data_IF_787837794081
#
_entry.id   IF_787837794081
#
_cell.length_a   1.000
_cell.length_b   1.000
_cell.length_c   1.000
_cell.angle_alpha   90.00
_cell.angle_beta   90.00
_cell.angle_gamma   90.00
#
_symmetry.space_group_name_H-M   'P 1'
#
loop_
_entity.id
_entity.type
_entity.pdbx_description
1 polymer ?
#
# COMPACT_ATOMS: atom_id res chain seq x y z
N UNK A 1 15.00 -17.78 -1.55
CA UNK A 1 14.68 -16.84 -0.89
C UNK A 1 13.36 -17.02 -0.37
N UNK A 2 12.84 -16.14 0.88
CA UNK A 2 11.48 -16.56 1.42
C UNK A 2 10.92 -14.84 0.62
N UNK A 3 10.21 -15.29 -0.02
CA UNK A 3 9.80 -14.05 -0.96
C UNK A 3 8.20 -13.97 -0.01
N UNK A 4 7.79 -14.23 0.88
CA UNK A 4 6.59 -14.51 1.38
C UNK A 4 6.64 -13.61 2.52
N UNK A 5 7.60 -14.36 3.62
CA UNK A 5 8.41 -13.17 4.64
C UNK A 5 8.71 -11.81 3.73
N UNK A 6 8.79 -11.47 3.24
CA UNK A 6 9.45 -10.23 2.65
C UNK A 6 8.35 -9.21 2.18
N UNK A 7 7.53 -9.69 1.89
CA UNK A 7 6.06 -8.60 1.77
C UNK A 7 5.13 -8.48 3.00
N UNK A 8 5.76 -9.88 4.04
CA UNK A 8 5.16 -9.07 5.34
C UNK A 8 5.96 -8.22 5.74
N UNK A 9 7.15 -8.57 5.75
CA UNK A 9 8.41 -7.41 6.56
C UNK A 9 7.87 -6.08 5.57
N UNK A 10 7.42 -5.97 4.87
CA UNK A 10 6.92 -4.63 3.39
C UNK A 10 6.04 -3.90 4.44
N UNK A 11 5.12 -4.88 4.73
CA UNK A 11 3.99 -4.43 5.41
C UNK A 11 4.08 -3.44 6.94
N UNK A 12 4.70 -4.54 7.41
CA UNK A 12 5.51 -4.07 8.84
C UNK A 12 5.93 -3.31 9.20
N UNK A 13 6.87 -2.68 7.84
CA UNK A 13 7.46 -1.43 7.53
C UNK A 13 6.71 -0.37 7.56
N UNK A 14 5.97 -0.24 6.85
CA UNK A 14 4.74 0.47 5.93
C UNK A 14 4.16 1.29 7.71
N UNK A 15 3.65 -0.29 8.17
CA UNK A 15 2.71 0.40 9.45
C UNK A 15 3.62 1.09 10.79
N UNK A 16 5.04 0.73 10.61
CA UNK A 16 5.79 1.15 11.98
C UNK A 16 6.09 2.54 10.94
N UNK A 17 5.78 2.97 9.82
CA UNK A 17 6.08 4.41 9.49
C UNK A 17 7.63 4.39 8.97
N UNK A 18 8.48 3.53 8.85
CA UNK A 18 9.56 3.11 8.15
C UNK A 18 9.79 3.22 6.89
N UNK A 19 9.55 4.43 5.73
CA UNK A 19 9.32 4.33 4.80
C UNK A 19 10.81 3.71 3.64
N UNK A 20 11.36 4.33 4.78
CA UNK A 20 13.00 4.22 3.91
C UNK A 20 13.42 2.83 4.30
N UNK A 21 13.17 2.00 5.29
CA UNK A 21 13.42 0.77 5.21
C UNK A 21 12.65 -0.35 4.41
N UNK A 22 11.07 0.32 4.22
CA UNK A 22 10.42 -0.03 3.21
C UNK A 22 11.04 -0.42 1.62
N UNK A 23 12.02 0.91 1.63
CA UNK A 23 12.52 1.43 0.32
C UNK A 23 13.86 0.55 -0.20
N UNK A 24 14.23 0.12 1.55
CA UNK A 24 15.24 -1.14 0.61
C UNK A 24 15.28 -2.47 0.51
N UNK A 25 14.01 -2.84 0.43
CA UNK A 25 13.35 -3.58 0.16
C UNK A 25 12.79 -3.76 -1.56
N UNK A 26 13.24 -2.67 -2.42
CA UNK A 26 12.92 -2.14 -3.95
C UNK A 26 14.20 -2.20 -4.34
N UNK A 27 13.88 -2.73 -5.28
CA UNK A 27 15.24 -2.56 -6.40
C UNK A 27 15.36 -1.21 -7.12
N UNK A 28 16.61 -0.81 -7.49
CA UNK A 28 16.54 0.70 -8.21
C UNK A 28 15.66 1.03 -9.48
N UNK A 29 15.59 -0.38 -10.10
CA UNK A 29 15.16 -0.32 -11.56
C UNK A 29 13.56 -0.99 -11.54
N UNK A 30 12.89 -0.74 -10.28
CA UNK A 30 11.46 -1.30 -9.76
C UNK A 30 10.74 -0.32 -10.52
N UNK A 31 9.41 -1.06 -11.19
CA UNK A 31 8.36 -0.59 -11.70
C UNK A 31 6.91 -0.67 -11.02
N UNK A 32 6.39 0.71 -10.89
CA UNK A 32 5.01 -0.13 -10.31
C UNK A 32 3.84 -0.04 -11.22
N UNK A 33 3.49 -1.07 -11.18
CA UNK A 33 1.65 -0.82 -12.39
C UNK A 33 0.76 -0.10 -11.62
N UNK A 34 0.83 -0.52 -10.38
CA UNK A 34 -0.55 0.49 -9.67
C UNK A 34 0.05 1.83 -9.95
N UNK A 35 -0.75 2.61 -10.83
CA UNK A 35 -0.30 4.24 -11.04
C UNK A 35 -0.90 4.61 -9.93
N UNK A 36 -0.59 6.22 -9.65
CA UNK A 36 -0.96 7.30 -8.95
C UNK A 36 -0.89 8.43 -9.86
N UNK A 37 -1.86 8.93 -10.02
CA UNK A 37 -1.53 10.44 -10.95
C UNK A 37 -0.59 11.24 -10.44
N UNK A 38 0.24 12.00 -11.18
CA UNK A 38 1.36 12.53 -10.34
C UNK A 38 2.17 12.17 -9.98
N UNK A 39 2.44 11.31 -9.50
CA UNK A 39 3.59 10.40 -9.13
C UNK A 39 4.47 9.31 -10.36
N UNK A 40 5.73 9.81 -10.24
CA UNK A 40 6.39 8.52 -11.43
C UNK A 40 5.91 6.79 -10.83
N UNK A 41 6.13 5.75 -11.92
CA UNK A 41 5.89 4.35 -11.50
C UNK A 41 7.56 3.88 -10.97
N UNK A 42 7.74 4.11 -10.29
CA UNK A 42 9.06 4.26 -9.86
C UNK A 42 9.05 3.65 -8.02
N UNK A 43 10.24 3.33 -7.74
CA UNK A 43 10.40 3.31 -6.27
C UNK A 43 10.46 5.01 -5.50
N UNK A 44 11.13 5.74 -6.14
CA UNK A 44 11.09 6.94 -5.46
C UNK A 44 9.91 7.48 -5.43
N UNK A 45 8.18 7.12 -6.58
CA UNK A 45 6.83 7.51 -6.47
C UNK A 45 6.75 6.59 -5.67
N UNK A 46 6.53 5.33 -5.44
CA UNK A 46 6.13 4.63 -4.01
C UNK A 46 6.48 5.49 -2.80
N UNK A 47 7.74 5.28 -2.76
CA UNK A 47 8.21 5.92 -1.41
C UNK A 47 7.64 7.14 -0.98
N UNK A 48 6.94 8.22 -2.07
CA UNK A 48 6.36 9.47 -2.01
C UNK A 48 4.88 9.04 -1.74
N UNK A 49 4.46 8.45 -2.53
CA UNK A 49 3.00 7.62 -1.79
C UNK A 49 2.81 7.46 -0.93
N UNK A 50 3.85 6.49 -0.30
CA UNK A 50 3.60 6.19 1.14
C UNK A 50 3.73 7.55 2.48
N UNK A 51 4.75 8.24 2.31
CA UNK A 51 4.66 9.52 3.00
C UNK A 51 3.21 10.14 2.81
N UNK A 52 2.73 10.62 1.59
CA UNK A 52 1.41 10.87 1.45
C UNK A 52 0.15 10.57 2.04
N UNK A 53 0.37 9.03 2.49
CA UNK A 53 -0.39 8.03 2.44
C UNK A 53 -0.37 8.13 4.25
N UNK A 54 0.59 8.08 4.71
CA UNK A 54 0.80 8.14 6.16
C UNK A 54 0.85 9.79 7.13
N UNK A 55 0.86 10.80 5.81
CA UNK A 55 0.02 11.87 6.44
C UNK A 55 -1.36 12.41 6.40
N UNK A 56 -1.73 11.29 5.98
CA UNK A 56 -3.45 11.54 5.72
C UNK A 56 -3.39 10.59 6.73
N UNK A 57 -2.96 9.62 7.06
CA UNK A 57 -3.42 8.22 7.55
C UNK A 57 -2.31 8.30 8.93
N UNK A 58 -1.80 8.97 10.14
CA UNK A 58 -0.98 8.45 10.58
C UNK A 58 -0.55 7.19 11.47
N UNK A 59 -1.66 6.54 11.40
CA UNK A 59 -1.70 5.42 11.98
C UNK A 59 -1.98 4.35 11.65
N UNK A 60 -1.82 4.52 10.24
CA UNK A 60 -1.74 3.48 9.30
C UNK A 60 -1.00 2.12 9.87
N UNK A 61 -2.38 0.98 9.63
CA UNK A 61 -1.77 -0.53 9.60
C UNK A 61 -2.20 -1.44 8.16
N UNK A 62 -1.16 -2.59 7.81
CA UNK A 62 -1.49 -2.98 7.20
C UNK A 62 -1.12 -4.32 7.37
N UNK A 63 -1.93 -5.58 7.17
CA UNK A 63 -2.19 -6.34 8.04
C UNK A 63 -2.17 -7.34 6.89
N UNK A 64 -1.50 -8.75 6.42
CA UNK A 64 -1.39 -9.25 5.53
C UNK A 64 -2.23 -10.32 6.29
N UNK A 65 -3.89 -10.61 5.41
CA UNK A 65 -4.75 -11.67 5.25
C UNK A 65 -3.97 -13.06 5.16
N UNK A 66 -3.90 -13.20 3.43
CA UNK A 66 -3.09 -14.59 2.98
C UNK A 66 -2.41 -14.14 1.91
N UNK A 67 -1.35 -15.11 2.37
CA UNK A 67 -0.05 -14.11 1.34
C UNK A 67 0.38 -15.78 1.07
N UNK A 68 0.67 -15.72 -0.54
CA UNK A 68 0.86 -17.30 -1.79
C UNK A 68 2.31 -16.63 -2.40
N UNK A 69 3.02 -17.33 -2.45
CA UNK A 69 4.32 -17.42 -3.38
C UNK A 69 4.37 -18.38 -4.39
N UNK A 70 4.53 -18.08 -4.82
CA UNK A 70 4.34 -19.43 -6.38
C UNK A 70 5.64 -18.38 -7.64
N UNK A 71 7.03 -19.01 -7.84
CA UNK A 71 8.02 -18.80 -8.50
C UNK A 71 8.44 -17.92 -7.69
N UNK A 72 9.11 -16.16 -8.70
CA UNK A 72 8.94 -15.06 -8.56
C UNK A 72 8.19 -14.30 -7.66
N UNK A 73 6.94 -14.48 -7.69
CA UNK A 73 6.00 -13.95 -7.35
C UNK A 73 5.10 -13.81 -6.33
N UNK A 74 4.82 -12.80 -5.11
CA UNK A 74 3.80 -13.31 -4.24
C UNK A 74 2.95 -12.30 -4.38
N UNK A 75 1.66 -13.26 -4.08
CA UNK A 75 0.30 -12.89 -4.07
C UNK A 75 -0.46 -12.36 -2.35
N UNK A 76 -0.51 -11.07 -1.79
CA UNK A 76 -0.92 -11.03 -0.52
C UNK A 76 -2.68 -10.40 -0.61
N UNK A 77 -3.25 -10.95 -0.25
CA UNK A 77 -4.51 -10.29 0.30
C UNK A 77 -4.71 -9.42 1.77
N UNK A 78 -4.24 -8.39 1.98
CA UNK A 78 -4.31 -7.71 2.82
C UNK A 78 -5.70 -6.12 3.49
N UNK A 79 -5.57 -6.27 4.92
CA UNK A 79 -6.38 -4.51 4.70
C UNK A 79 -5.41 -3.52 5.57
N UNK A 80 -6.00 -2.61 5.38
CA UNK A 80 -5.40 -0.89 5.72
C UNK A 80 -6.62 -0.43 6.53
N UNK A 81 -5.81 -0.01 7.53
CA UNK A 81 -7.09 0.48 8.74
C UNK A 81 -6.20 1.71 8.84
N UNK A 82 -6.88 2.65 9.45
CA UNK A 82 -6.22 4.40 9.35
C UNK A 82 -7.54 4.99 10.06
N UNK A 83 -6.77 5.97 10.36
CA UNK A 83 -7.78 7.21 10.82
C UNK A 83 -7.31 8.67 10.14
N UNK A 84 -8.50 9.35 9.42
CA UNK A 84 -8.15 10.22 8.26
C UNK A 84 -7.92 11.66 8.94
N UNK A 85 -6.69 11.76 9.49
CA UNK A 85 -5.74 13.22 10.50
C UNK A 85 -5.30 13.82 9.42
N UNK A 86 -4.89 14.09 8.01
CA UNK A 86 -4.51 14.71 7.23
C UNK A 86 -5.57 14.75 6.00
N UNK A 87 -5.03 15.91 5.17
CA UNK A 87 -5.45 15.85 3.53
C UNK A 87 -5.23 14.63 2.69
N UNK A 88 -6.13 13.97 1.97
CA UNK A 88 -6.08 12.72 1.28
C UNK A 88 -6.68 13.12 0.22
N UNK A 89 -5.80 13.01 -1.26
CA UNK A 89 -6.11 13.55 -2.68
C UNK A 89 -6.52 14.44 -2.97
N UNK A 90 -6.14 16.05 -2.06
CA UNK A 90 -7.10 16.96 -2.34
C UNK A 90 -7.89 17.20 -1.67
N UNK A 91 -8.57 16.25 -0.59
CA UNK A 91 -9.37 16.67 0.10
C UNK A 91 -9.11 16.83 1.97
N UNK A 92 -9.69 17.94 2.27
CA UNK A 92 -9.56 18.04 3.68
C UNK A 92 -9.67 16.64 4.77
N UNK A 93 -9.04 16.71 5.83
CA UNK A 93 -8.95 15.30 6.84
C UNK A 93 -10.75 15.70 7.20
N UNK A 94 -11.18 13.83 7.19
CA UNK A 94 -12.88 13.94 7.94
C UNK A 94 -12.57 13.43 9.51
N UNK A 95 -11.52 12.96 10.12
CA UNK A 95 -11.69 12.18 10.93
C UNK A 95 -11.89 11.24 10.80
N UNK A 96 -12.25 10.54 10.28
CA UNK A 96 -12.92 9.32 9.91
C UNK A 96 -12.57 8.43 9.53
N UNK A 97 -12.65 6.81 10.28
CA UNK A 97 -11.91 5.74 10.19
C UNK A 97 -12.04 5.00 8.82
N UNK A 98 -10.77 4.58 8.37
CA UNK A 98 -10.92 3.62 7.07
C UNK A 98 -10.88 2.14 7.54
N UNK A 99 -11.34 1.49 6.63
CA UNK A 99 -11.04 -0.18 6.92
C UNK A 99 -11.15 -0.76 5.83
N UNK A 100 -10.11 -1.04 4.84
CA UNK A 100 -10.02 -1.43 3.02
C UNK A 100 -9.26 -2.41 2.96
N UNK A 101 -9.79 -3.21 2.33
CA UNK A 101 -9.63 -4.72 1.76
C UNK A 101 -8.42 -4.29 0.42
N UNK A 102 -7.29 -5.03 -0.11
CA UNK A 102 -6.43 -4.64 -0.94
C UNK A 102 -6.18 -5.96 -1.59
N UNK A 103 -4.92 -6.53 -2.61
CA UNK A 103 -4.63 -7.47 -2.77
C UNK A 103 -3.48 -6.55 -3.89
N UNK A 104 -2.23 -7.18 -3.47
CA UNK A 104 -0.91 -7.08 -4.02
C UNK A 104 -0.21 -8.48 -4.44
N UNK A 105 0.39 -7.91 -5.89
CA UNK A 105 1.37 -9.07 -6.53
C UNK A 105 2.65 -8.13 -6.56
N UNK A 106 3.68 -8.57 -6.26
CA UNK A 106 4.94 -8.22 -5.81
C UNK A 106 6.17 -10.18 -6.69
N UNK A 107 6.31 -9.13 -8.16
CA UNK A 107 7.66 -9.94 -8.17
C UNK A 107 9.05 -9.57 -7.83
N UNK A 108 9.75 -10.64 -7.22
CA UNK A 108 10.93 -10.39 -6.81
C UNK A 108 12.46 -10.43 -8.02
N UNK A 109 13.42 -10.50 -7.64
CA UNK A 109 14.21 -10.60 -8.48
C UNK A 109 15.20 -11.95 -7.71
N UNK A 110 16.08 -12.23 -8.40
CA UNK A 110 17.58 -13.10 -7.41
C UNK A 110 17.99 -12.45 -6.71
N UNK A 111 17.75 -11.01 -6.16
CA UNK A 111 18.59 -10.71 -5.04
C UNK A 111 17.77 -10.53 -4.02
N UNK A 112 16.47 -10.93 -4.12
CA UNK A 112 15.15 -11.27 -3.24
C UNK A 112 14.44 -9.51 -3.26
N UNK A 113 15.01 -8.30 -3.85
CA UNK A 113 14.63 -6.95 -4.30
C UNK A 113 12.90 -6.84 -5.16
N UNK A 114 12.15 -6.61 -4.56
CA UNK A 114 10.70 -6.34 -5.49
C UNK A 114 11.44 -5.36 -6.51
N UNK A 115 10.43 -6.26 -7.83
CA UNK A 115 11.14 -5.72 -8.79
C UNK A 115 9.88 -5.03 -9.58
N UNK A 116 8.46 -5.52 -9.37
CA UNK A 116 7.32 -4.87 -10.29
C UNK A 116 6.25 -5.15 -8.85
N UNK A 117 5.41 -4.15 -9.10
CA UNK A 117 4.39 -4.10 -7.84
C UNK A 117 2.88 -4.02 -9.33
N UNK A 118 1.70 -5.47 -9.06
CA UNK A 118 0.45 -4.79 -9.30
C UNK A 118 -0.20 -4.98 -7.76
N UNK A 119 -1.30 -3.97 -8.10
CA UNK A 119 -2.38 -3.99 -6.98
C UNK A 119 -3.96 -3.50 -7.01
N UNK A 120 -4.54 -3.62 -6.76
CA UNK A 120 -5.72 -2.76 -6.16
C UNK A 120 -6.49 -2.71 -4.93
N UNK A 121 -7.34 -1.74 -4.79
CA UNK A 121 -7.63 -1.84 -3.48
C UNK A 121 -9.54 -1.04 -3.74
N UNK A 122 -10.50 -1.45 -2.54
CA UNK A 122 -11.55 -1.06 -2.46
C UNK A 122 -11.69 0.30 -2.51
N UNK A 123 -11.34 0.96 -3.49
CA UNK A 123 -11.26 2.57 -3.26
C UNK A 123 -12.54 2.98 -3.26
N UNK A 124 -13.51 2.75 -4.02
CA UNK A 124 -15.15 2.94 -3.52
C UNK A 124 -15.55 2.64 -1.88
N UNK A 125 -15.33 1.39 -1.81
CA UNK A 125 -15.37 1.99 0.08
C UNK A 125 -14.74 2.58 0.44
N UNK A 126 -13.18 2.72 0.56
CA UNK A 126 -12.63 3.76 0.76
C UNK A 126 -13.57 5.29 1.10
N UNK A 127 -13.63 5.73 -0.20
CA UNK A 127 -14.41 7.08 -0.68
C UNK A 127 -16.10 7.08 -0.24
N UNK A 128 -16.48 5.91 0.60
CA UNK A 128 -17.51 5.73 0.95
C UNK A 128 -18.01 5.85 2.78
N UNK A 129 -16.26 5.59 3.62
CA UNK A 129 -16.06 5.72 4.38
C UNK A 129 -16.06 6.91 5.08
N UNK A 130 -15.01 7.67 3.79
CA UNK A 130 -14.84 8.76 4.07
C UNK A 130 -15.77 9.79 3.73
N UNK A 131 -16.93 9.72 3.86
CA UNK A 131 -18.22 10.61 3.13
C UNK A 131 -17.96 10.84 2.02
N UNK A 132 -16.72 11.02 1.37
CA UNK A 132 -16.80 11.60 -0.10
C UNK A 132 -17.56 11.44 -1.04
N UNK A 133 -18.46 10.17 -1.03
CA UNK A 133 -19.19 9.80 -1.81
C UNK A 133 -20.57 9.05 -0.72
N UNK A 134 -21.85 8.45 -1.61
CA UNK A 134 -22.60 8.31 -0.61
C UNK A 134 -22.50 7.14 -0.29
N UNK A 135 -22.89 5.95 1.20
CA UNK A 135 -22.54 5.05 1.47
C UNK A 135 -23.68 4.14 1.14
N UNK A 136 -24.07 2.75 0.22
CA UNK A 136 -24.59 1.94 -0.26
C UNK A 136 -26.05 1.83 0.61
N UNK A 137 -27.06 1.69 -0.23
CA UNK A 137 -28.01 1.55 0.93
C UNK A 137 -28.10 0.20 1.59
N UNK A 138 -28.97 0.21 3.17
CA UNK A 138 -28.95 -0.90 3.72
C UNK A 138 -30.03 -1.35 3.21
#
# INVERSE_FOLDING_TARGET
MDHAATIRRMYDLLSAGDIDGFGDLIADDFVEHEETPGLEPTKAGVKQFFHMYRAAFPDLRMEPQDVLASGDKVVARARATGTNQGEFMGMPATGKSVDVQLIDIIRFGDDGLAREHWGVFDALGMMQQLGAIPAPPA
#
